data_IF_286784917518
#
_entry.id   IF_286784917518
#
_cell.length_a   1.000
_cell.length_b   1.000
_cell.length_c   1.000
_cell.angle_alpha   90.00
_cell.angle_beta   90.00
_cell.angle_gamma   90.00
#
_symmetry.space_group_name_H-M   'P 1'
#
loop_
_entity.id
_entity.type
_entity.pdbx_description
1 polymer ?
#
# COMPACT_ATOMS: atom_id res chain seq x y z
N UNK A 1 11.27 13.76 -14.47
CA UNK A 1 10.43 12.85 -13.52
C UNK A 1 9.86 11.42 -14.32
N UNK A 2 10.94 10.44 -13.93
CA UNK A 2 10.24 9.03 -14.70
C UNK A 2 8.75 8.71 -15.16
N UNK A 3 8.32 8.89 -13.78
CA UNK A 3 6.86 8.18 -13.40
C UNK A 3 6.18 9.40 -14.56
N UNK A 4 6.49 10.32 -13.82
CA UNK A 4 5.29 11.62 -14.98
C UNK A 4 5.54 11.21 -16.48
N UNK A 5 6.34 10.85 -16.76
CA UNK A 5 6.60 10.19 -18.40
C UNK A 5 5.86 9.04 -18.73
N UNK A 6 5.57 8.22 -18.13
CA UNK A 6 4.19 7.23 -18.12
C UNK A 6 3.59 7.31 -17.87
N UNK A 7 2.73 8.44 -16.73
CA UNK A 7 1.71 8.54 -16.52
C UNK A 7 0.93 9.33 -17.37
N UNK A 8 1.85 10.20 -18.93
CA UNK A 8 1.34 10.49 -19.93
C UNK A 8 1.09 9.52 -20.59
N UNK A 9 1.67 8.39 -20.82
CA UNK A 9 1.40 7.53 -21.88
C UNK A 9 0.36 6.28 -21.52
N UNK A 10 -0.02 6.70 -20.57
CA UNK A 10 -1.43 5.75 -19.76
C UNK A 10 -2.46 6.09 -21.13
N UNK A 11 -2.95 4.64 -21.62
CA UNK A 11 -3.74 4.49 -22.53
C UNK A 11 -5.39 4.12 -22.08
N UNK A 12 -5.52 2.62 -21.11
CA UNK A 12 -6.60 1.39 -21.44
C UNK A 12 -7.00 2.21 -19.61
N UNK A 13 -6.43 3.48 -18.69
CA UNK A 13 -7.18 3.60 -17.52
C UNK A 13 -7.81 4.30 -18.08
N UNK A 14 -9.00 4.24 -17.32
CA UNK A 14 -10.46 4.54 -16.93
C UNK A 14 -10.43 6.18 -16.77
N UNK A 15 -9.21 6.65 -16.11
CA UNK A 15 -9.44 7.95 -15.34
C UNK A 15 -7.85 8.33 -15.35
N UNK A 16 -7.02 8.03 -16.68
CA UNK A 16 -6.14 8.73 -17.32
C UNK A 16 -6.29 10.14 -17.23
N UNK A 17 -7.07 10.89 -17.95
CA UNK A 17 -7.33 12.30 -17.77
C UNK A 17 -7.16 12.63 -16.91
N UNK A 18 -8.03 12.72 -15.66
CA UNK A 18 -7.93 12.79 -14.82
C UNK A 18 -6.23 13.18 -13.55
N UNK A 19 -5.54 11.63 -13.77
CA UNK A 19 -4.40 11.70 -13.56
C UNK A 19 -3.44 12.59 -14.39
N UNK A 20 -3.67 12.66 -15.70
CA UNK A 20 -3.03 13.70 -16.38
C UNK A 20 -2.88 15.41 -16.05
N UNK A 21 -4.36 15.58 -15.27
CA UNK A 21 -4.87 16.97 -15.39
C UNK A 21 -3.77 16.95 -13.86
N UNK A 22 -4.26 15.95 -12.85
CA UNK A 22 -2.94 16.26 -11.90
C UNK A 22 -1.91 16.73 -12.11
N UNK A 23 -1.11 15.72 -12.87
CA UNK A 23 0.15 16.23 -13.29
C UNK A 23 0.64 17.59 -13.62
N UNK A 24 -0.48 18.22 -14.78
CA UNK A 24 -0.39 19.38 -15.04
C UNK A 24 -0.75 20.23 -14.10
N UNK A 25 -1.71 20.27 -13.14
CA UNK A 25 -1.96 21.04 -11.82
C UNK A 25 -0.25 20.91 -10.96
N UNK A 26 0.16 20.15 -10.98
CA UNK A 26 1.34 19.94 -9.93
C UNK A 26 2.61 20.84 -10.67
N UNK A 27 2.77 20.98 -11.63
CA UNK A 27 3.53 21.95 -12.63
C UNK A 27 3.19 23.62 -12.85
N UNK A 28 1.72 23.56 -12.71
CA UNK A 28 0.94 24.88 -13.19
C UNK A 28 0.63 25.88 -11.87
N UNK A 29 0.80 25.15 -10.72
CA UNK A 29 0.55 26.05 -9.48
C UNK A 29 1.13 25.96 -8.48
N UNK A 30 1.38 27.19 -7.61
CA UNK A 30 1.57 27.43 -6.10
C UNK A 30 0.64 26.46 -5.35
N UNK A 31 -0.01 25.56 -5.67
CA UNK A 31 -0.46 25.14 -4.64
C UNK A 31 -0.37 24.16 -3.63
N UNK A 32 -0.82 23.97 -2.80
CA UNK A 32 -0.55 23.26 -1.68
C UNK A 32 -0.94 21.35 -2.13
N UNK A 33 0.69 20.56 -2.65
CA UNK A 33 0.30 19.08 -3.25
C UNK A 33 -0.72 18.35 -2.28
N UNK A 34 -1.02 18.62 -0.65
CA UNK A 34 -1.93 17.69 -0.05
C UNK A 34 -3.44 18.42 -1.10
N UNK A 35 -3.53 19.68 -1.04
CA UNK A 35 -4.75 20.10 -1.75
C UNK A 35 -5.61 19.15 -3.28
N UNK A 36 -4.11 18.87 -3.67
CA UNK A 36 -4.16 18.45 -5.02
C UNK A 36 -4.60 17.13 -5.15
N UNK A 37 -3.78 16.26 -4.02
CA UNK A 37 -4.10 14.79 -3.67
C UNK A 37 -5.34 14.95 -3.28
N UNK A 38 -6.11 15.36 -2.51
CA UNK A 38 -7.08 15.49 -1.98
C UNK A 38 -8.36 15.77 -2.63
N UNK A 39 -8.29 16.58 -3.66
CA UNK A 39 -8.93 16.49 -4.93
C UNK A 39 -8.83 15.77 -6.02
N UNK A 40 -8.17 14.55 -6.38
CA UNK A 40 -7.84 14.16 -7.36
C UNK A 40 -8.25 12.98 -6.14
N UNK A 41 -8.23 12.84 -5.56
CA UNK A 41 -8.85 11.67 -4.32
C UNK A 41 -10.13 11.45 -4.43
N UNK A 42 -11.35 13.15 -4.63
CA UNK A 42 -12.13 13.18 -4.10
C UNK A 42 -12.98 12.76 -5.24
N UNK A 43 -12.17 13.66 -6.46
CA UNK A 43 -12.59 12.90 -7.95
C UNK A 43 -12.74 11.60 -7.89
N UNK A 44 -11.60 10.96 -8.05
CA UNK A 44 -11.63 9.45 -7.88
C UNK A 44 -12.77 8.51 -7.05
N UNK A 45 -12.83 8.94 -5.71
CA UNK A 45 -13.41 8.22 -4.64
C UNK A 45 -14.55 8.44 -4.97
N UNK A 46 -15.25 9.64 -4.87
CA UNK A 46 -16.33 10.30 -4.80
C UNK A 46 -17.11 10.59 -6.06
N UNK A 47 -16.69 11.25 -6.99
CA UNK A 47 -17.29 11.43 -8.26
C UNK A 47 -17.40 10.46 -9.78
N UNK A 48 -16.23 9.51 -9.23
CA UNK A 48 -16.45 7.99 -10.04
C UNK A 48 -16.89 6.99 -9.58
N UNK A 49 -16.31 6.38 -8.36
CA UNK A 49 -16.83 5.62 -7.45
C UNK A 49 -17.94 5.59 -7.10
N UNK A 50 -18.42 6.77 -6.22
CA UNK A 50 -19.52 7.18 -5.30
C UNK A 50 -19.02 6.87 -4.02
N UNK A 51 -17.93 6.50 -3.38
CA UNK A 51 -17.46 6.10 -2.35
C UNK A 51 -17.40 7.36 -1.24
N UNK A 52 -18.27 8.87 -0.79
CA UNK A 52 -18.38 9.22 -0.30
C UNK A 52 -17.68 8.81 1.30
N UNK A 53 -18.78 8.02 1.96
CA UNK A 53 -18.24 7.62 3.20
C UNK A 53 -17.05 7.45 4.08
N UNK A 54 -16.13 6.03 2.01
CA UNK A 54 -14.60 6.09 2.64
C UNK A 54 -13.79 7.08 2.34
N UNK A 55 -13.85 7.63 1.31
CA UNK A 55 -13.20 9.18 0.78
C UNK A 55 -13.01 9.91 2.41
N UNK A 56 -13.74 10.32 3.28
CA UNK A 56 -13.90 11.23 4.24
C UNK A 56 -12.38 10.53 5.05
N UNK A 57 -12.09 9.72 5.01
CA UNK A 57 -10.47 9.23 5.79
C UNK A 57 -9.67 9.85 5.34
N UNK A 58 -9.58 10.28 3.92
CA UNK A 58 -8.21 11.14 3.74
C UNK A 58 -8.12 12.28 4.09
N UNK A 59 -9.28 13.07 4.27
CA UNK A 59 -9.54 14.78 4.79
C UNK A 59 -9.19 14.33 6.09
N UNK A 60 -9.54 13.12 7.19
CA UNK A 60 -8.82 12.94 8.30
C UNK A 60 -7.74 12.81 8.26
N UNK A 61 -6.59 11.88 7.23
CA UNK A 61 -5.86 11.28 7.35
C UNK A 61 -4.27 12.07 6.97
N UNK A 62 -5.22 13.50 6.26
CA UNK A 62 -4.61 14.69 5.51
C UNK A 62 -4.14 15.62 7.20
N UNK A 63 -5.18 15.73 7.95
CA UNK A 63 -5.30 16.77 8.98
C UNK A 63 -4.05 16.34 10.60
N UNK A 64 -4.35 14.78 10.27
CA UNK A 64 -3.35 13.72 11.58
C UNK A 64 -2.04 13.91 11.24
N UNK A 65 -1.57 14.15 9.79
CA UNK A 65 -0.40 14.13 9.00
C UNK A 65 0.44 15.19 10.13
N UNK A 66 0.20 16.75 10.68
CA UNK A 66 0.66 17.41 11.06
C UNK A 66 1.41 17.02 12.47
N UNK A 67 0.02 15.86 13.40
CA UNK A 67 0.72 15.71 14.39
C UNK A 67 1.54 14.45 14.34
N UNK A 68 1.67 13.83 13.05
CA UNK A 68 2.80 12.42 13.21
C UNK A 68 4.16 13.36 12.55
N UNK A 69 3.79 14.24 11.84
CA UNK A 69 5.19 15.10 11.76
C UNK A 69 5.76 15.24 13.42
N UNK A 70 5.57 15.57 14.06
CA UNK A 70 6.05 15.43 15.65
C UNK A 70 7.02 14.40 16.15
N UNK A 71 7.18 13.10 15.12
CA UNK A 71 8.22 12.56 15.86
C UNK A 71 8.87 12.54 14.44
N UNK A 72 10.60 12.77 14.98
CA UNK A 72 11.53 12.91 13.86
C UNK A 72 11.90 11.71 13.18
N UNK A 73 10.95 10.46 13.30
CA UNK A 73 11.60 9.52 12.40
C UNK A 73 10.11 9.05 11.08
N UNK A 74 9.03 10.05 11.93
CA UNK A 74 7.83 10.17 10.73
C UNK A 74 8.25 10.42 9.42
N UNK A 75 8.29 9.40 8.13
CA UNK A 75 7.69 10.16 7.21
C UNK A 75 5.88 10.18 6.76
N UNK A 76 6.07 11.27 5.74
CA UNK A 76 4.60 11.46 5.41
C UNK A 76 4.05 9.85 4.78
N UNK A 77 3.04 9.76 5.36
CA UNK A 77 1.74 8.12 5.04
C UNK A 77 0.59 8.78 3.68
N UNK A 78 0.18 10.26 4.09
CA UNK A 78 -0.60 10.60 3.15
C UNK A 78 -0.06 11.09 1.76
N UNK A 79 0.86 11.39 1.31
CA UNK A 79 1.38 11.71 -0.16
C UNK A 79 2.17 10.83 -0.39
N UNK A 80 2.95 9.90 0.40
CA UNK A 80 3.06 8.40 0.13
C UNK A 80 2.35 7.10 -0.58
N UNK A 81 1.35 6.82 0.15
CA UNK A 81 0.08 6.42 -0.49
C UNK A 81 0.05 6.78 -1.98
N UNK A 82 -0.80 8.06 -1.96
CA UNK A 82 -0.74 8.88 -3.19
C UNK A 82 0.41 8.31 -4.62
N UNK A 83 1.43 8.46 -4.06
CA UNK A 83 2.73 7.82 -4.91
C UNK A 83 3.11 6.74 -5.53
N UNK A 84 2.30 6.17 -4.56
CA UNK A 84 2.17 4.38 -4.79
C UNK A 84 1.13 3.97 -5.72
N UNK A 85 -0.39 4.68 -5.21
CA UNK A 85 -1.25 4.91 -6.50
C UNK A 85 -0.80 5.09 -7.54
N UNK A 86 0.05 5.92 -8.01
CA UNK A 86 0.19 6.31 -9.38
C UNK A 86 1.26 5.63 -9.80
N UNK A 87 2.31 5.09 -8.87
CA UNK A 87 3.37 4.55 -9.50
C UNK A 87 2.77 2.91 -10.01
N UNK A 88 1.57 2.20 -9.54
CA UNK A 88 1.59 1.49 -10.01
C UNK A 88 0.15 1.45 -11.39
N UNK A 89 -0.03 2.19 -11.78
CA UNK A 89 -1.02 3.00 -12.80
C UNK A 89 -0.49 2.59 -14.19
N UNK A 90 0.55 3.14 -14.52
CA UNK A 90 1.59 2.55 -15.84
C UNK A 90 1.53 1.09 -15.63
N UNK A 91 2.40 0.56 -14.93
CA UNK A 91 2.15 -1.06 -14.76
C UNK A 91 0.95 -1.90 -15.17
N UNK A 92 -0.16 -1.27 -14.64
CA UNK A 92 -1.71 -2.02 -14.75
C UNK A 92 -2.33 -1.51 -15.78
N UNK A 93 -1.74 -0.61 -16.53
CA UNK A 93 -2.02 0.35 -17.99
C UNK A 93 -1.48 -0.93 -19.05
N UNK A 94 -0.22 -1.31 -19.26
CA UNK A 94 0.24 -2.05 -20.12
C UNK A 94 0.50 -3.72 -19.58
N UNK A 95 -0.17 -4.01 -18.40
CA UNK A 95 -0.70 -4.95 -17.86
C UNK A 95 -2.30 -5.60 -17.80
N UNK A 96 -2.92 -4.57 -18.46
CA UNK A 96 -4.47 -4.89 -17.70
C UNK A 96 -5.37 -5.80 -18.33
N UNK A 97 -5.14 -6.30 -19.68
CA UNK A 97 -5.75 -7.41 -20.03
C UNK A 97 -5.39 -8.35 -19.42
N UNK A 98 -3.76 -9.25 -18.99
CA UNK A 98 -3.38 -10.22 -18.47
C UNK A 98 -3.87 -10.13 -16.79
N UNK A 99 -4.24 -9.10 -16.03
CA UNK A 99 -4.58 -8.88 -14.87
C UNK A 99 -6.42 -8.94 -15.25
N UNK A 100 -6.84 -8.37 -15.42
CA UNK A 100 -8.59 -9.17 -16.14
C UNK A 100 -8.50 -10.28 -16.47
N UNK A 101 -7.43 -11.18 -17.17
CA UNK A 101 -7.68 -12.41 -17.80
C UNK A 101 -7.44 -13.51 -16.11
N UNK A 102 -6.69 -12.68 -15.41
CA UNK A 102 -6.41 -13.40 -14.15
C UNK A 102 -7.88 -13.19 -13.54
N UNK A 103 -7.91 -12.08 -13.11
CA UNK A 103 -9.56 -12.36 -12.02
C UNK A 103 -10.70 -12.46 -12.37
N UNK A 104 -11.05 -12.50 -13.93
CA UNK A 104 -12.08 -13.22 -14.92
C UNK A 104 -12.06 -14.43 -14.54
N UNK A 105 -10.55 -15.28 -14.40
CA UNK A 105 -10.66 -17.09 -14.20
C UNK A 105 -10.80 -17.32 -12.91
N UNK A 106 -10.76 -16.02 -11.49
CA UNK A 106 -10.46 -16.48 -10.14
C UNK A 106 -11.84 -15.98 -9.63
N UNK A 107 -12.71 -15.32 -10.03
CA UNK A 107 -14.05 -14.78 -10.07
C UNK A 107 -15.33 -15.10 -10.26
N UNK A 108 -16.35 -15.32 -9.80
CA UNK A 108 -17.97 -15.71 -10.58
C UNK A 108 -18.27 -15.27 -11.54
N UNK A 109 -19.04 -15.56 -12.48
CA UNK A 109 -19.35 -14.95 -14.04
C UNK A 109 -19.84 -13.01 -13.30
N UNK A 110 -20.97 -13.62 -12.16
CA UNK A 110 -21.24 -12.33 -12.07
C UNK A 110 -20.72 -10.87 -11.20
N UNK A 111 -19.45 -11.45 -10.70
CA UNK A 111 -18.44 -10.26 -10.27
C UNK A 111 -18.27 -9.30 -11.73
N UNK A 112 -18.43 -7.98 -11.08
CA UNK A 112 -17.31 -7.45 -11.84
C UNK A 112 -16.48 -6.92 -11.80
N UNK A 113 -15.34 -7.19 -13.30
CA UNK A 113 -13.78 -7.44 -12.90
C UNK A 113 -13.26 -5.56 -13.28
N UNK A 114 -13.19 -4.72 -12.22
CA UNK A 114 -13.01 -3.57 -11.93
C UNK A 114 -11.00 -3.45 -11.51
N UNK A 115 -10.20 -3.19 -12.16
CA UNK A 115 -8.82 -3.76 -11.61
C UNK A 115 -8.52 -2.25 -11.57
N UNK A 116 -8.85 -1.38 -11.74
CA UNK A 116 -8.56 0.00 -11.51
C UNK A 116 -9.19 0.92 -10.27
N UNK A 117 -10.51 0.28 -9.70
CA UNK A 117 -10.76 0.11 -9.03
C UNK A 117 -10.51 -0.28 -7.64
N UNK A 118 -10.46 -1.54 -7.42
CA UNK A 118 -9.48 -2.53 -7.03
C UNK A 118 -8.24 -1.96 -6.46
N UNK A 119 -7.23 -1.61 -7.53
CA UNK A 119 -5.95 -0.35 -7.17
C UNK A 119 -5.57 0.50 -6.81
N UNK A 120 -7.36 1.70 -7.12
CA UNK A 120 -7.39 2.51 -6.64
C UNK A 120 -7.49 2.34 -4.35
N UNK A 121 -8.49 1.41 -4.01
CA UNK A 121 -8.91 0.39 -2.90
C UNK A 121 -7.25 0.19 -1.80
N UNK A 122 -6.94 -0.55 -3.40
CA UNK A 122 -5.62 -1.18 -2.56
C UNK A 122 -4.20 0.29 -2.10
N UNK A 123 -3.88 0.88 -3.20
CA UNK A 123 -2.69 1.58 -2.97
C UNK A 123 -3.09 3.01 -2.39
N UNK A 124 -4.27 3.41 -2.42
CA UNK A 124 -4.78 4.60 -1.59
C UNK A 124 -4.81 4.62 -0.41
N UNK A 125 -5.34 3.12 0.42
CA UNK A 125 -5.88 3.04 1.48
C UNK A 125 -4.95 2.42 2.81
N UNK A 126 -3.95 1.82 1.75
CA UNK A 126 -3.25 0.68 2.86
C UNK A 126 -2.33 1.13 3.79
N UNK A 127 -2.51 2.08 4.51
CA UNK A 127 -1.65 3.36 5.32
C UNK A 127 -2.22 3.71 6.24
N UNK A 128 -3.80 3.64 6.09
CA UNK A 128 -4.78 4.63 6.89
C UNK A 128 -4.54 4.27 8.41
N UNK A 129 -4.32 2.82 8.29
CA UNK A 129 -4.71 2.17 10.19
C UNK A 129 -3.09 2.37 10.96
N UNK A 130 -2.28 3.40 10.47
CA UNK A 130 -1.34 3.96 11.07
C UNK A 130 -1.29 4.93 12.22
N UNK A 131 -2.06 5.05 12.11
CA UNK A 131 -2.74 6.38 13.06
C UNK A 131 -3.01 5.55 14.40
N UNK A 132 -3.98 4.35 14.21
CA UNK A 132 -4.17 3.25 15.25
C UNK A 132 -2.74 2.87 15.92
N UNK A 133 -2.07 2.39 15.16
CA UNK A 133 -0.91 1.38 15.03
C UNK A 133 0.36 2.09 16.25
N UNK A 134 0.30 3.80 15.87
CA UNK A 134 0.97 4.35 16.54
C UNK A 134 0.12 5.15 17.76
N UNK A 135 -1.02 5.27 17.99
CA UNK A 135 -1.37 5.95 18.95
C UNK A 135 -1.12 6.05 20.73
N UNK A 136 -1.18 4.40 21.05
CA UNK A 136 -0.52 3.92 21.97
C UNK A 136 0.80 5.18 22.17
N UNK A 137 1.82 5.03 21.68
CA UNK A 137 3.06 5.80 21.46
C UNK A 137 3.05 7.41 21.90
N UNK A 138 1.93 7.83 20.31
CA UNK A 138 1.88 9.13 20.78
C UNK A 138 1.73 9.68 22.14
N UNK A 139 0.03 9.13 22.86
CA UNK A 139 -0.48 8.91 23.97
C UNK A 139 0.69 9.48 25.42
N UNK A 140 1.76 8.36 25.09
CA UNK A 140 2.92 7.55 25.91
C UNK A 140 3.53 9.31 25.92
N UNK A 141 3.85 9.71 24.77
CA UNK A 141 4.81 10.75 24.36
C UNK A 141 3.65 12.12 25.01
N UNK A 142 2.45 12.00 25.00
CA UNK A 142 1.79 13.47 25.27
C UNK A 142 2.09 14.11 27.10
N UNK A 143 2.07 12.46 27.44
CA UNK A 143 1.26 12.58 28.75
C UNK A 143 3.12 12.38 29.47
N UNK A 144 3.45 12.08 29.03
CA UNK A 144 4.96 11.80 29.12
C UNK A 144 5.82 13.69 29.24
N UNK A 145 5.53 14.00 28.03
CA UNK A 145 6.69 15.39 27.94
C UNK A 145 5.59 16.34 27.92
N UNK A 146 3.97 16.42 28.20
CA UNK A 146 2.96 17.13 28.63
C UNK A 146 2.65 17.60 30.05
N UNK A 147 2.19 15.99 30.52
CA UNK A 147 2.28 16.39 31.57
C UNK A 147 2.96 15.75 32.86
N UNK A 148 4.38 15.36 32.48
CA UNK A 148 5.57 14.69 33.48
C UNK A 148 4.65 13.60 33.75
N UNK A 149 3.61 13.06 33.32
CA UNK A 149 2.79 11.39 33.97
C UNK A 149 3.95 10.23 33.40
N UNK A 150 4.81 9.82 34.03
CA UNK A 150 5.98 8.85 33.10
C UNK A 150 5.08 7.25 33.29
N UNK A 151 3.78 7.30 33.89
CA UNK A 151 3.41 6.06 33.84
C UNK A 151 1.30 6.26 33.52
N UNK A 152 1.31 6.17 32.20
CA UNK A 152 -0.38 6.08 32.13
C UNK A 152 -0.84 5.25 32.45
N UNK A 153 -1.73 5.91 33.88
CA UNK A 153 -2.71 4.74 34.64
C UNK A 153 -4.06 4.22 33.76
N UNK A 154 -3.86 4.36 32.07
CA UNK A 154 -5.25 4.04 31.26
C UNK A 154 -4.46 3.28 30.29
N UNK A 155 -4.70 1.92 29.68
CA UNK A 155 -4.29 1.49 28.50
C UNK A 155 -5.45 1.38 27.76
N UNK A 156 -5.62 2.09 26.15
CA UNK A 156 -7.14 2.23 25.38
C UNK A 156 -7.08 0.63 24.78
N UNK A 157 -8.17 -0.38 25.85
CA UNK A 157 -8.46 -1.55 25.16
C UNK A 157 -8.85 -1.46 23.92
N UNK A 158 -8.47 -1.60 22.61
CA UNK A 158 -8.86 -1.47 21.14
C UNK A 158 -9.45 -2.96 20.92
N UNK A 159 -8.88 -3.71 21.81
CA UNK A 159 -9.60 -4.96 21.56
C UNK A 159 -11.28 -4.79 21.13
N UNK A 160 -11.92 -4.72 22.38
CA UNK A 160 -13.31 -4.71 21.74
C UNK A 160 -13.60 -3.74 20.61
N UNK A 161 -12.91 -2.50 20.19
CA UNK A 161 -13.30 -1.72 19.08
C UNK A 161 -12.84 -2.65 17.90
N UNK A 162 -12.04 -3.18 18.05
CA UNK A 162 -11.42 -3.90 16.56
C UNK A 162 -11.87 -5.66 16.28
N UNK A 163 -12.26 -6.14 17.30
CA UNK A 163 -12.76 -7.24 17.25
C UNK A 163 -14.14 -7.33 17.23
N UNK A 164 -15.07 -6.82 16.29
CA UNK A 164 -16.57 -6.95 16.06
C UNK A 164 -16.66 -8.10 15.50
N UNK A 165 -17.99 -8.54 15.43
CA UNK A 165 -18.55 -9.39 14.74
C UNK A 165 -18.56 -9.02 13.22
N UNK A 166 -18.60 -7.97 12.73
CA UNK A 166 -18.39 -7.79 11.19
C UNK A 166 -16.59 -8.21 10.71
N UNK A 167 -15.85 -7.57 12.01
CA UNK A 167 -14.17 -7.97 11.67
C UNK A 167 -14.06 -9.57 11.43
N UNK A 168 -14.02 -9.94 12.69
CA UNK A 168 -14.01 -11.58 12.14
C UNK A 168 -14.76 -12.18 10.71
N UNK A 169 -15.89 -12.13 10.77
CA UNK A 169 -16.56 -11.94 9.50
C UNK A 169 -15.65 -11.48 7.98
N UNK A 170 -15.06 -10.54 8.03
CA UNK A 170 -13.69 -10.06 7.19
C UNK A 170 -12.59 -10.73 7.10
N UNK A 171 -11.94 -11.00 8.24
CA UNK A 171 -11.46 -12.65 8.62
C UNK A 171 -11.31 -13.35 8.04
N UNK A 172 -12.55 -13.76 8.65
CA UNK A 172 -12.69 -15.25 7.62
C UNK A 172 -12.63 -15.63 5.91
N UNK A 173 -13.43 -14.29 5.48
CA UNK A 173 -13.68 -14.12 4.05
C UNK A 173 -12.08 -13.68 3.39
N UNK A 174 -11.36 -12.81 4.13
CA UNK A 174 -10.37 -12.92 3.55
C UNK A 174 -8.93 -14.05 3.39
N UNK A 175 -9.39 -14.69 4.45
CA UNK A 175 -8.29 -16.12 4.96
C UNK A 175 -8.58 -16.85 3.90
N UNK A 176 -10.18 -16.73 3.35
CA UNK A 176 -10.41 -17.93 2.35
C UNK A 176 -10.39 -17.56 0.91
N UNK A 177 -10.56 -16.25 0.74
CA UNK A 177 -9.65 -15.44 -0.22
C UNK A 177 -8.06 -16.05 -0.49
N UNK A 178 -7.51 -15.30 0.34
CA UNK A 178 -5.49 -15.80 0.24
C UNK A 178 -5.87 -17.53 0.23
N UNK A 179 -6.50 -17.86 0.86
CA UNK A 179 -6.08 -20.06 0.54
C UNK A 179 -6.91 -20.18 -1.42
N UNK A 180 -7.92 -19.12 -1.61
CA UNK A 180 -8.19 -19.78 -2.84
C UNK A 180 -7.11 -19.38 -3.95
N UNK A 181 -6.28 -18.19 -3.78
CA UNK A 181 -5.02 -17.47 -4.51
C UNK A 181 -4.06 -18.60 -4.81
N UNK A 182 -3.93 -18.91 -3.45
CA UNK A 182 -2.88 -19.33 -3.24
C UNK A 182 -3.10 -21.49 -3.88
N UNK A 183 -4.07 -21.74 -3.69
CA UNK A 183 -4.52 -23.28 -3.84
C UNK A 183 -4.44 -22.92 -5.53
N UNK A 184 -4.25 -24.20 -6.41
CA UNK A 184 -4.53 -24.42 -7.82
C UNK A 184 -5.92 -24.43 -8.07
N UNK A 185 -7.42 -23.68 -7.08
CA UNK A 185 -8.46 -24.21 -7.15
C UNK A 185 -9.32 -23.75 -8.52
N UNK A 186 -9.60 -24.60 -8.80
CA UNK A 186 -10.82 -24.77 -10.32
C UNK A 186 -11.71 -23.66 -10.12
N UNK A 187 -12.20 -23.82 -8.57
CA UNK A 187 -13.24 -23.34 -8.66
C UNK A 187 -13.17 -21.65 -8.23
N UNK A 188 -13.76 -21.06 -8.73
CA UNK A 188 -14.47 -19.61 -8.78
C UNK A 188 -14.69 -19.10 -7.62
N UNK A 189 -14.33 -17.94 -6.75
CA UNK A 189 -14.63 -17.44 -5.47
C UNK A 189 -15.32 -16.37 -5.49
N UNK A 190 -16.15 -16.00 -4.51
CA UNK A 190 -17.34 -15.31 -4.69
C UNK A 190 -17.31 -15.17 -3.26
N UNK A 191 -17.68 -13.50 -3.04
CA UNK A 191 -18.06 -13.15 -1.56
C UNK A 191 -19.00 -13.92 -0.92
N UNK A 192 -20.13 -14.75 -1.24
CA UNK A 192 -21.20 -14.85 -0.60
C UNK A 192 -21.27 -16.48 -0.92
N UNK A 193 -21.19 -17.31 0.44
CA UNK A 193 -21.18 -18.44 0.29
C UNK A 193 -20.46 -19.00 1.68
N UNK A 194 -20.22 -20.65 1.18
CA UNK A 194 -19.52 -21.63 2.48
C UNK A 194 -18.01 -21.24 1.95
N UNK A 195 -17.00 -20.78 2.75
CA UNK A 195 -15.91 -20.65 2.74
C UNK A 195 -14.68 -21.54 3.55
N UNK A 196 -14.05 -22.53 2.99
CA UNK A 196 -13.39 -23.02 3.71
C UNK A 196 -12.12 -22.12 4.45
N UNK A 197 -12.30 -22.12 5.73
CA UNK A 197 -11.01 -20.85 6.62
C UNK A 197 -10.05 -21.39 7.23
N UNK A 198 -9.05 -21.28 6.31
CA UNK A 198 -7.34 -21.65 7.02
C UNK A 198 -7.66 -21.12 8.37
N UNK A 199 -7.65 -21.99 9.73
CA UNK A 199 -7.48 -21.67 10.93
C UNK A 199 -5.85 -20.60 11.14
N UNK A 200 -5.15 -21.60 10.48
CA UNK A 200 -3.97 -20.90 10.81
C UNK A 200 -3.99 -19.62 10.36
N UNK A 201 -3.76 -19.29 9.65
CA UNK A 201 -3.60 -17.55 8.74
C UNK A 201 -5.17 -16.96 9.39
N UNK A 202 -5.58 -17.45 9.63
CA UNK A 202 -6.21 -16.65 10.30
C UNK A 202 -6.00 -16.41 12.30
N UNK A 203 -5.59 -17.53 12.71
CA UNK A 203 -5.05 -17.10 13.88
C UNK A 203 -3.89 -15.85 13.87
N UNK A 204 -3.02 -16.04 12.57
CA UNK A 204 -1.87 -15.00 12.55
C UNK A 204 -2.44 -13.84 11.94
N UNK A 205 -3.55 -13.88 10.93
CA UNK A 205 -4.22 -12.29 11.15
C UNK A 205 -5.00 -11.47 12.15
N UNK A 206 -5.70 -12.77 12.68
CA UNK A 206 -6.50 -12.04 14.27
C UNK A 206 -5.28 -11.89 15.57
N UNK A 207 -3.98 -12.56 15.18
CA UNK A 207 -2.94 -12.05 16.10
C UNK A 207 -2.36 -10.42 15.87
N UNK A 208 -2.26 -10.46 14.75
CA UNK A 208 -1.55 -8.75 14.02
C UNK A 208 -2.28 -8.51 14.49
N UNK A 209 -3.97 -8.25 14.52
CA UNK A 209 -4.58 -7.05 15.17
C UNK A 209 -4.13 -6.65 16.44
N UNK A 210 -4.62 -7.80 17.10
CA UNK A 210 -4.34 -7.86 18.79
C UNK A 210 -3.58 -7.34 19.18
N UNK A 211 -2.36 -8.18 19.14
CA UNK A 211 -0.80 -8.16 19.83
C UNK A 211 -0.03 -6.62 18.88
N UNK A 212 -0.03 -6.54 17.65
CA UNK A 212 0.54 -5.52 16.82
C UNK A 212 0.21 -4.57 16.19
N UNK A 213 -1.12 -4.27 16.34
CA UNK A 213 -1.99 -3.17 15.66
C UNK A 213 -1.27 -3.33 14.53
N UNK A 214 -1.31 -4.05 14.06
CA UNK A 214 -0.50 -3.81 12.78
C UNK A 214 -1.46 -2.92 11.78
N UNK A 215 -1.47 -1.95 10.52
CA UNK A 215 -1.61 -1.16 10.07
C UNK A 215 -2.16 -1.30 8.91
N UNK A 216 -1.85 -2.63 8.31
CA UNK A 216 -2.29 -3.05 6.51
C UNK A 216 -3.58 -3.78 7.65
N UNK A 217 -3.79 -5.02 8.39
CA UNK A 217 -4.83 -5.27 8.85
C UNK A 217 -5.60 -4.42 9.38
N UNK A 218 -5.61 -3.49 10.23
CA UNK A 218 -6.65 -2.27 10.23
C UNK A 218 -6.99 -1.59 9.42
N UNK A 219 -6.10 -1.19 8.47
CA UNK A 219 -6.43 -0.27 7.49
C UNK A 219 -7.23 -1.19 6.44
N UNK A 220 -7.23 -2.21 6.11
CA UNK A 220 -8.14 -3.16 5.38
C UNK A 220 -9.49 -3.51 6.11
N UNK A 221 -9.84 -4.15 7.23
CA UNK A 221 -10.77 -3.98 8.05
C UNK A 221 -11.58 -2.99 7.97
N UNK A 222 -11.42 -1.86 8.16
CA UNK A 222 -11.70 -0.50 8.38
C UNK A 222 -12.19 -0.10 6.68
N UNK A 223 -11.48 -0.51 5.67
CA UNK A 223 -11.69 -0.10 4.13
C UNK A 223 -12.84 -0.66 3.79
N UNK A 224 -12.99 -2.55 4.51
CA UNK A 224 -14.36 -2.98 4.31
C UNK A 224 -15.52 -2.47 4.65
N UNK A 225 -15.16 -2.55 5.89
CA UNK A 225 -16.30 -2.12 6.78
C UNK A 225 -17.20 -0.59 6.11
N UNK A 226 -16.46 -0.11 6.28
CA UNK A 226 -16.66 1.42 5.07
C UNK A 226 -17.55 1.23 4.03
N UNK A 227 -17.00 0.48 3.32
CA UNK A 227 -17.68 0.15 1.62
C UNK A 227 -19.05 -0.79 2.20
N UNK A 228 -18.96 -1.94 2.45
CA UNK A 228 -20.04 -2.87 3.14
C UNK A 228 -21.50 -1.54 3.39
N UNK A 229 -21.10 -1.17 4.50
CA UNK A 229 -21.70 -0.56 5.71
C UNK A 229 -22.20 1.37 4.26
N UNK A 230 -21.66 1.46 3.21
CA UNK A 230 -22.33 2.43 2.49
C UNK A 230 -23.21 2.49 2.16
N UNK A 231 -23.98 3.70 2.04
CA UNK A 231 -25.62 3.87 1.46
C UNK A 231 -25.97 2.99 -0.15
N UNK A 232 -25.01 3.24 -0.84
CA UNK A 232 -24.87 1.96 -2.13
C UNK A 232 -24.87 0.93 -1.64
N UNK A 233 -24.11 0.23 -1.09
CA UNK A 233 -24.43 -1.26 -0.16
C UNK A 233 -25.71 -1.34 0.24
N UNK A 234 -26.55 -0.41 0.61
CA UNK A 234 -27.40 -0.59 1.13
C UNK A 234 -28.73 -0.31 0.24
N UNK A 235 -28.50 0.08 -0.94
CA UNK A 235 -30.00 0.38 -1.96
C UNK A 235 -29.52 -0.53 -3.33
N UNK A 236 -27.96 -1.42 -3.20
CA UNK A 236 -28.49 -2.57 -4.59
C UNK A 236 -27.84 -4.14 -3.53
N UNK A 237 -29.24 -5.04 -3.53
CA UNK A 237 -28.51 -5.96 -3.19
C UNK A 237 -27.53 -6.67 -3.85
N UNK A 238 -27.27 -6.81 -4.94
CA UNK A 238 -26.48 -7.49 -5.64
C UNK A 238 -25.20 -7.26 -5.83
N UNK A 239 -24.86 -5.78 -5.15
CA UNK A 239 -23.80 -4.90 -4.76
C UNK A 239 -22.62 -6.19 -4.20
N UNK A 240 -22.67 -6.57 -3.15
CA UNK A 240 -21.56 -7.10 -1.86
C UNK A 240 -21.29 -8.68 -3.45
N UNK A 241 -21.98 -9.07 -4.39
CA UNK A 241 -22.14 -10.27 -5.27
C UNK A 241 -21.21 -9.73 -6.39
N UNK A 242 -21.72 -8.41 -6.93
CA UNK A 242 -21.11 -7.89 -7.91
C UNK A 242 -19.17 -7.23 -7.69
N UNK A 243 -19.29 -6.55 -6.63
CA UNK A 243 -17.80 -5.31 -6.53
C UNK A 243 -17.31 -6.61 -5.36
N UNK A 244 -18.03 -6.89 -4.28
CA UNK A 244 -16.74 -7.55 -2.95
C UNK A 244 -16.31 -8.62 -3.75
N UNK A 245 -16.49 -9.43 -4.39
CA UNK A 245 -15.84 -10.78 -5.08
C UNK A 245 -14.82 -10.69 -5.59
N UNK A 246 -14.69 -9.32 -6.41
CA UNK A 246 -13.46 -9.41 -7.51
C UNK A 246 -12.77 -7.86 -7.48
N UNK A 247 -13.42 -6.91 -6.82
CA UNK A 247 -12.81 -5.36 -6.29
C UNK A 247 -12.61 -5.59 -4.91
N UNK A 248 -13.24 -5.50 -3.97
CA UNK A 248 -13.44 -4.59 -2.69
C UNK A 248 -12.17 -5.74 -1.79
N UNK A 249 -12.57 -6.74 -1.76
CA UNK A 249 -11.77 -7.92 -1.29
C UNK A 249 -10.45 -7.94 -1.58
N UNK A 250 -10.29 -8.46 -3.37
CA UNK A 250 -8.73 -8.36 -3.31
C UNK A 250 -7.98 -7.40 -2.65
N UNK A 251 -8.78 -6.24 -2.83
CA UNK A 251 -8.22 -4.68 -2.34
C UNK A 251 -8.32 -4.40 -1.28
N UNK A 252 -8.90 -5.22 0.01
CA UNK A 252 -8.84 -5.56 1.19
C UNK A 252 -7.40 -7.14 1.52
N UNK A 253 -7.20 -7.85 0.70
CA UNK A 253 -6.35 -8.59 1.20
C UNK A 253 -4.85 -8.08 0.54
N UNK A 254 -4.88 -7.37 -0.24
CA UNK A 254 -3.54 -6.52 -0.57
C UNK A 254 -2.91 -5.91 0.16
N UNK A 255 -3.68 -4.87 0.52
CA UNK A 255 -4.17 -4.07 1.86
C UNK A 255 -3.39 -5.07 3.08
N UNK A 256 -4.25 -6.19 3.51
CA UNK A 256 -3.79 -7.02 4.55
C UNK A 256 -1.95 -7.66 4.56
N UNK A 257 -1.46 -8.30 2.87
CA UNK A 257 -1.01 -8.96 3.09
C UNK A 257 0.95 -7.73 2.85
N UNK A 258 0.23 -6.17 2.67
CA UNK A 258 1.57 -5.46 2.34
C UNK A 258 2.71 -5.29 3.51
N UNK A 259 2.39 -5.33 4.72
CA UNK A 259 3.09 -5.36 6.11
C UNK A 259 4.22 -6.74 6.04
N UNK A 260 5.55 -6.35 5.99
CA UNK A 260 6.24 -7.08 5.76
C UNK A 260 6.19 -7.59 7.08
N UNK A 261 6.16 -7.73 8.41
CA UNK A 261 5.72 -8.74 9.66
C UNK A 261 4.73 -10.03 9.41
N UNK A 262 3.63 -9.60 7.93
CA UNK A 262 2.77 -10.77 7.69
C UNK A 262 3.68 -12.03 7.40
N UNK A 263 4.75 -11.54 6.34
CA UNK A 263 5.68 -12.62 5.70
C UNK A 263 6.90 -12.83 6.78
N UNK A 264 6.42 -12.81 7.97
CA UNK A 264 7.68 -13.65 9.14
C UNK A 264 7.04 -15.05 9.12
N UNK A 265 5.87 -14.83 9.11
CA UNK A 265 4.80 -16.60 8.77
C UNK A 265 5.10 -17.37 7.86
N UNK A 266 5.49 -18.73 7.92
CA UNK A 266 6.13 -19.86 7.20
C UNK A 266 4.94 -20.22 6.04
N UNK A 267 3.84 -19.91 6.74
CA UNK A 267 2.56 -20.44 6.04
C UNK A 267 2.13 -19.28 4.70
N UNK A 268 2.86 -17.99 4.95
CA UNK A 268 2.56 -16.89 4.21
C UNK A 268 3.78 -17.26 2.87
N UNK A 269 3.03 -17.37 2.05
CA UNK A 269 3.55 -18.24 0.53
C UNK A 269 3.94 -17.21 -0.02
N UNK A 270 4.91 -16.79 -0.93
CA UNK A 270 5.41 -15.50 -2.38
C UNK A 270 4.31 -15.68 -3.17
N UNK A 271 3.57 -14.43 -2.88
CA UNK A 271 2.99 -13.83 -3.77
C UNK A 271 3.31 -13.88 -5.39
N UNK A 272 2.30 -14.63 -6.31
CA UNK A 272 2.84 -14.33 -7.93
C UNK A 272 1.98 -13.53 -8.62
N UNK A 273 2.59 -12.63 -8.91
CA UNK A 273 1.95 -11.71 -10.05
C UNK A 273 1.06 -12.27 -11.02
N UNK A 274 0.53 -13.55 -11.53
CA UNK A 274 0.17 -14.16 -12.14
C UNK A 274 -1.30 -14.48 -11.18
N UNK A 275 -0.98 -14.93 -10.59
CA UNK A 275 -2.22 -15.51 -9.42
C UNK A 275 -3.22 -14.51 -8.50
N UNK A 276 -1.97 -13.10 -7.96
CA UNK A 276 -2.64 -12.39 -7.33
C UNK A 276 -2.25 -10.94 -7.21
N UNK A 277 -2.01 -10.40 -8.69
CA UNK A 277 -1.42 -8.98 -9.22
C UNK A 277 -1.89 -7.81 -8.12
N UNK A 278 -2.89 -7.55 -7.59
CA UNK A 278 -2.74 -6.61 -6.89
C UNK A 278 -2.22 -6.26 -5.80
N UNK A 279 -1.88 -7.62 -4.71
CA UNK A 279 -1.14 -7.78 -3.70
C UNK A 279 0.29 -7.41 -4.07
N UNK A 280 0.77 -8.42 -5.17
CA UNK A 280 1.69 -8.17 -6.11
C UNK A 280 2.56 -6.47 -6.36
N UNK A 281 1.66 -5.88 -6.63
CA UNK A 281 1.94 -4.51 -6.97
C UNK A 281 2.17 -3.63 -5.80
N UNK A 282 0.82 -3.75 -4.47
CA UNK A 282 1.07 -2.74 -3.89
C UNK A 282 2.45 -3.11 -2.27
N UNK A 283 2.85 -4.15 -2.70
CA UNK A 283 4.02 -4.19 -2.09
C UNK A 283 5.25 -3.83 -2.78
N UNK A 284 5.02 -4.34 -4.44
CA UNK A 284 6.44 -3.91 -4.77
C UNK A 284 6.41 -2.37 -4.90
N UNK A 285 5.85 -1.28 -5.68
CA UNK A 285 5.10 0.00 -5.43
C UNK A 285 5.34 0.54 -4.18
N UNK A 286 5.02 0.11 -2.98
CA UNK A 286 5.37 0.58 -1.71
C UNK A 286 6.50 0.33 -1.22
N UNK A 287 7.36 -0.98 -1.80
CA UNK A 287 9.21 -0.74 -1.52
C UNK A 287 9.83 -0.01 -2.23
N UNK A 288 8.92 0.82 -3.56
CA UNK A 288 10.34 1.70 -4.89
C UNK A 288 10.28 2.77 -4.31
N UNK A 289 8.77 2.92 -3.59
CA UNK A 289 8.03 4.61 -3.01
C UNK A 289 9.17 4.64 -1.87
N UNK A 290 10.30 4.95 -2.19
CA UNK A 290 10.96 5.98 -1.00
C UNK A 290 11.15 7.62 -1.00
N UNK A 291 11.42 7.98 -2.49
CA UNK A 291 11.41 9.34 -2.63
C UNK A 291 10.07 10.61 -2.34
N UNK A 292 10.78 11.76 -2.32
CA UNK A 292 10.18 13.03 -2.41
C UNK A 292 8.65 12.62 -1.22
N UNK A 293 8.93 12.17 -0.14
CA UNK A 293 8.29 11.86 0.93
C UNK A 293 9.27 13.11 2.01
N UNK A 294 8.21 14.13 2.42
CA UNK A 294 8.89 15.19 3.51
C UNK A 294 9.11 14.15 4.76
N UNK A 295 9.95 15.20 5.49
CA UNK A 295 10.80 14.50 6.53
C UNK A 295 10.18 15.24 7.55
N UNK A 296 9.96 14.93 9.26
CA UNK A 296 9.54 15.77 10.49
C UNK A 296 10.39 17.28 10.46
N UNK A 297 10.05 18.41 11.02
CA UNK A 297 10.75 19.35 11.08
C UNK A 297 12.08 19.36 11.57
N UNK A 298 12.19 18.38 12.04
CA UNK A 298 13.87 18.49 12.63
C UNK A 298 15.05 17.31 11.91
N UNK A 299 14.34 17.76 11.07
CA UNK A 299 15.38 16.80 9.56
C UNK A 299 16.49 17.07 8.98
N UNK A 300 17.12 17.22 9.94
CA UNK A 300 18.98 17.69 9.81
C UNK A 300 19.70 16.60 9.88
N UNK A 301 19.43 15.50 9.66
CA UNK A 301 20.25 13.98 9.83
C UNK A 301 19.35 13.14 8.56
N UNK A 302 18.65 13.69 8.10
CA UNK A 302 17.53 12.48 6.82
C UNK A 302 17.39 13.48 5.89
N UNK A 303 17.22 14.78 5.86
CA UNK A 303 16.92 15.44 4.65
C UNK A 303 18.44 15.58 3.42
N UNK A 304 19.16 15.00 3.94
CA UNK A 304 20.45 14.49 3.06
C UNK A 304 20.61 13.57 2.21
N UNK A 305 19.69 12.52 2.68
CA UNK A 305 19.93 11.14 1.66
C UNK A 305 18.55 11.33 0.61
N UNK A 306 17.34 12.06 0.39
CA UNK A 306 16.24 12.05 -0.33
C UNK A 306 16.43 11.11 -1.54
N UNK A 307 16.17 9.49 -1.83
CA UNK A 307 16.44 8.90 -2.94
C UNK A 307 15.29 9.41 -3.43
N UNK A 308 15.95 8.83 -5.29
CA UNK A 308 15.08 9.90 -6.30
C UNK A 308 14.97 8.56 -7.09
N UNK A 309 13.82 8.58 -7.58
CA UNK A 309 13.53 7.54 -9.10
C UNK A 309 13.97 8.14 -10.18
N UNK A 310 14.94 7.20 -9.91
CA UNK A 310 15.64 7.72 -11.17
C UNK A 310 15.53 7.40 -12.76
N UNK A 311 14.68 6.35 -12.65
CA UNK A 311 14.58 5.36 -13.68
C UNK A 311 13.63 4.75 -13.35
N UNK A 312 12.65 4.47 -14.74
CA UNK A 312 11.10 4.08 -14.43
C UNK A 312 10.69 3.39 -15.69
N UNK A 313 10.84 2.30 -15.90
CA UNK A 313 10.83 1.70 -17.31
C UNK A 313 9.75 0.43 -17.05
N UNK A 314 8.96 0.62 -18.28
CA UNK A 314 8.10 -0.53 -18.26
C UNK A 314 7.49 -0.97 -19.54
N UNK A 315 7.36 -2.13 -19.60
CA UNK A 315 7.00 -2.93 -20.81
C UNK A 315 6.08 -3.84 -20.26
N UNK A 316 5.74 -4.47 -21.62
CA UNK A 316 4.87 -6.06 -21.83
C UNK A 316 5.53 -7.36 -21.01
N UNK A 317 7.22 -7.10 -21.10
CA UNK A 317 8.20 -8.32 -20.29
C UNK A 317 8.58 -7.89 -19.06
N UNK A 318 9.07 -6.60 -19.30
CA UNK A 318 9.81 -6.12 -17.42
C UNK A 318 9.47 -4.79 -16.97
N UNK A 319 9.21 -4.77 -15.79
CA UNK A 319 8.92 -3.44 -15.00
C UNK A 319 10.41 -3.36 -14.18
N UNK A 320 10.90 -2.09 -14.17
CA UNK A 320 12.44 -1.98 -13.64
C UNK A 320 12.20 -0.16 -12.91
N UNK A 321 12.55 -0.23 -11.90
CA UNK A 321 13.07 1.17 -10.96
C UNK A 321 14.54 1.06 -10.83
N UNK A 322 15.11 2.31 -11.17
CA UNK A 322 16.22 2.72 -10.29
C UNK A 322 15.73 3.80 -9.36
N UNK A 323 16.47 3.17 -8.11
CA UNK A 323 16.32 4.92 -6.94
C UNK A 323 18.03 4.81 -7.05
N UNK A 324 18.46 5.93 -7.10
CA UNK A 324 20.04 6.87 -6.68
C UNK A 324 19.55 7.56 -5.46
N UNK A 325 20.65 7.30 -4.73
CA UNK A 325 20.94 8.39 -3.41
C UNK A 325 21.80 9.23 -4.04
N UNK A 326 21.61 10.30 -3.60
CA UNK A 326 22.71 11.70 -3.52
C UNK A 326 23.61 10.94 -2.41
N UNK A 327 23.26 11.25 -0.86
CA UNK A 327 24.36 10.62 -0.16
C UNK A 327 24.07 9.60 0.35
N UNK A 328 25.26 8.61 0.77
CA UNK A 328 25.41 7.81 1.82
C UNK A 328 25.22 8.21 3.06
N UNK A 329 24.78 7.77 3.73
CA UNK A 329 25.28 7.27 5.43
C UNK A 329 25.31 6.55 5.94
N UNK A 330 26.52 6.71 6.70
CA UNK A 330 26.80 5.12 7.64
C UNK A 330 26.55 5.42 9.19
N UNK A 331 26.11 4.25 9.58
CA UNK A 331 25.37 4.32 11.17
C UNK A 331 26.53 3.01 11.68
N UNK A 332 26.73 3.24 12.81
CA UNK A 332 27.65 2.45 13.68
C UNK A 332 26.29 1.46 14.37
N UNK A 333 26.75 0.30 14.39
CA UNK A 333 25.41 -1.09 14.95
C UNK A 333 26.15 -1.91 15.41
N UNK A 334 25.70 -2.69 16.27
CA UNK A 334 26.05 -3.83 17.10
C UNK A 334 26.89 -4.90 16.18
N UNK A 335 26.53 -5.03 15.40
CA UNK A 335 27.11 -5.97 13.90
C UNK A 335 27.96 -4.92 13.30
N UNK A 336 28.32 -3.82 13.12
CA UNK A 336 29.67 -3.29 12.65
C UNK A 336 28.93 -2.27 11.69
N UNK A 337 29.49 -1.57 10.75
CA UNK A 337 28.58 -0.49 9.90
C UNK A 337 28.13 -0.74 9.15
N UNK A 338 26.94 0.08 9.03
CA UNK A 338 25.82 -0.22 7.72
C UNK A 338 25.34 1.07 6.97
N UNK A 339 25.42 1.30 5.88
CA UNK A 339 25.04 2.54 5.43
C UNK A 339 23.36 2.56 4.88
N UNK A 340 22.61 3.68 4.59
CA UNK A 340 20.77 4.18 4.44
C UNK A 340 20.73 2.91 3.33
N UNK A 341 21.74 3.14 2.43
CA UNK A 341 22.19 1.88 1.14
C UNK A 341 21.39 0.64 1.36
N UNK A 342 22.45 0.00 2.02
CA UNK A 342 22.79 -1.29 2.82
C UNK A 342 21.02 -1.84 3.34
N UNK A 343 20.68 -1.03 4.31
CA UNK A 343 19.75 -1.43 4.73
C UNK A 343 18.40 -0.95 3.96
N UNK A 344 18.06 -0.15 2.93
CA UNK A 344 17.49 -0.61 2.13
C UNK A 344 17.35 -1.72 0.58
N UNK A 345 19.29 -2.09 0.38
CA UNK A 345 18.97 -3.49 -0.47
C UNK A 345 18.88 -4.74 0.35
N UNK A 346 19.00 -4.39 1.43
CA UNK A 346 18.27 -5.76 3.07
C UNK A 346 17.07 -5.66 2.81
N UNK A 347 16.67 -4.71 2.50
CA UNK A 347 15.03 -4.34 2.37
C UNK A 347 14.20 -4.88 1.39
N UNK A 348 14.68 -4.41 0.16
CA UNK A 348 14.54 -5.06 -0.87
C UNK A 348 14.67 -6.26 -1.74
N UNK A 349 15.50 -6.93 -0.77
CA UNK A 349 16.01 -7.97 -0.76
C UNK A 349 15.09 -9.43 -0.35
N UNK A 350 15.17 -9.06 0.63
CA UNK A 350 13.79 -9.78 2.18
C UNK A 350 12.58 -9.52 1.42
N UNK A 351 11.73 -7.99 0.59
CA UNK A 351 10.68 -8.17 0.23
C UNK A 351 10.55 -9.05 -1.07
N UNK A 352 11.22 -8.41 -2.04
CA UNK A 352 11.78 -9.31 -3.30
C UNK A 352 11.78 -10.77 -3.43
N UNK A 353 12.35 -11.11 -2.33
CA UNK A 353 12.11 -12.72 -1.71
C UNK A 353 10.81 -13.14 -1.82
N UNK A 354 9.79 -12.34 -1.58
CA UNK A 354 8.41 -12.64 -1.08
C UNK A 354 7.52 -12.48 -2.48
N UNK A 355 7.65 -11.70 -3.46
CA UNK A 355 7.50 -11.48 -4.54
C UNK A 355 7.33 -12.65 -5.93
N UNK A 356 7.00 -13.15 -6.85
CA UNK A 356 7.28 -14.04 -7.26
C UNK A 356 6.57 -13.22 -9.16
N UNK A 357 7.51 -13.34 -10.10
CA UNK A 357 6.77 -13.04 -11.08
C UNK A 357 7.99 -13.83 -12.29
N UNK A 358 7.07 -14.39 -13.39
CA UNK A 358 8.19 -15.05 -14.58
C UNK A 358 7.72 -13.97 -15.57
N UNK A 359 6.99 -13.19 -15.79
CA UNK A 359 6.26 -12.53 -16.82
C UNK A 359 5.41 -11.16 -16.48
N UNK A 360 5.22 -10.43 -16.46
CA UNK A 360 6.88 -9.29 -16.67
C UNK A 360 7.47 -9.53 -15.44
N UNK A 361 8.86 -9.56 -16.06
CA UNK A 361 10.05 -9.33 -14.81
C UNK A 361 9.87 -8.20 -13.59
N UNK A 362 10.54 -8.08 -12.95
CA UNK A 362 10.35 -7.14 -11.91
C UNK A 362 11.77 -6.85 -10.96
N UNK A 363 12.31 -5.73 -11.35
CA UNK A 363 13.46 -5.36 -11.16
C UNK A 363 13.70 -4.00 -10.22
N UNK A 364 14.40 -3.79 -9.29
CA UNK A 364 14.58 -2.88 -8.34
C UNK A 364 16.35 -2.62 -8.31
N UNK A 365 16.89 -1.16 -8.79
CA UNK A 365 18.49 -1.58 -9.28
C UNK A 365 18.52 0.28 -8.13
N UNK A 366 19.18 -0.15 -7.27
CA UNK A 366 19.83 1.01 -5.91
C UNK A 366 21.16 1.01 -7.28
N UNK A 367 21.30 2.12 -6.73
CA UNK A 367 22.92 3.67 -7.44
C UNK A 367 22.86 4.27 -5.81
N UNK A 368 23.99 4.58 -5.98
CA UNK A 368 24.54 5.85 -5.22
C UNK A 368 25.55 6.61 -6.01
N UNK A 369 25.01 7.89 -5.98
CA UNK A 369 26.49 9.28 -6.49
C UNK A 369 27.45 9.09 -5.74
N UNK A 370 28.60 9.17 -6.21
CA UNK A 370 29.62 10.32 -5.66
C UNK A 370 29.63 11.75 -5.48
N UNK A 371 30.82 12.12 -5.33
CA UNK A 371 30.66 13.30 -5.02
C UNK A 371 30.79 14.47 -6.60
N UNK A 372 31.42 13.68 -7.72
CA UNK A 372 31.21 14.34 -8.56
C UNK A 372 30.01 13.91 -9.18
N UNK A 373 29.02 13.46 -8.95
CA UNK A 373 27.23 13.02 -9.37
C UNK A 373 28.19 11.99 -10.31
N UNK A 374 28.64 11.18 -10.61
CA UNK A 374 28.90 9.84 -11.16
C UNK A 374 28.04 8.62 -10.48
N UNK A 375 27.84 7.62 -11.12
CA UNK A 375 27.13 6.52 -10.32
C UNK A 375 28.57 5.97 -10.10
N UNK A 376 28.50 5.55 -8.41
CA UNK A 376 29.76 4.95 -7.50
C UNK A 376 29.76 3.33 -8.03
N UNK A 377 30.47 2.99 -7.75
CA UNK A 377 30.66 0.98 -7.66
C UNK A 377 29.91 1.10 -7.46
N UNK A 378 28.89 0.84 -6.00
CA UNK A 378 27.70 0.74 -5.69
C UNK A 378 26.93 0.54 -6.19
N UNK A 379 26.25 -0.16 -7.47
CA UNK A 379 24.93 -0.64 -8.21
C UNK A 379 24.56 -1.99 -7.29
N UNK A 380 23.28 -2.03 -7.15
CA UNK A 380 22.75 -3.71 -6.57
C UNK A 380 21.47 -3.76 -7.49
N UNK A 381 21.47 -4.88 -8.28
CA UNK A 381 20.04 -4.83 -8.77
C UNK A 381 19.66 -6.23 -8.08
N UNK A 382 18.14 -5.58 -7.27
CA UNK A 382 17.82 -7.12 -7.12
C UNK A 382 16.88 -7.49 -8.58
N UNK A 383 16.87 -8.70 -9.10
CA UNK A 383 16.04 -9.75 -9.97
C UNK A 383 15.13 -10.61 -8.90
N UNK A 384 13.78 -10.41 -10.15
CA UNK A 384 13.12 -12.01 -9.68
C UNK A 384 12.41 -12.52 -11.02
#
# INVERSE_FOLDING_TARGET
MPLMEEIEALEKISYKEEIKQFKQDCFRTDRDLYDLILESLKMLWVKKYEKSEAYRIFEISKDFEKILFKDPRYRDHFIHQFQVFLSGLPVIDKQYDSIVDVYSKKFDDQSEVNIEFSWLLAASYHDNGYLVQKFDKWLDSFFTEFLDIKQLPVQIDLYHLLITRNFQEYIDKLTSLYSCLNNNSSKKWQYEGYHKINNHIRKLFTSKIINERNHGMISSLILLDRIEHSKISAMDPNYKKRLFSSVVLPAGLSICLHDKGIFTDPEIKPIEFKKDPISFLLIFCDTIQEWGRPIGPDGSDYELTNPQLSEYYITKDKVSATITYDKIITYNTNTGEKTNFDYKADEITSVLSKLKSSKPKFEITLQSLDKDNEISDFSRTCLR
#
